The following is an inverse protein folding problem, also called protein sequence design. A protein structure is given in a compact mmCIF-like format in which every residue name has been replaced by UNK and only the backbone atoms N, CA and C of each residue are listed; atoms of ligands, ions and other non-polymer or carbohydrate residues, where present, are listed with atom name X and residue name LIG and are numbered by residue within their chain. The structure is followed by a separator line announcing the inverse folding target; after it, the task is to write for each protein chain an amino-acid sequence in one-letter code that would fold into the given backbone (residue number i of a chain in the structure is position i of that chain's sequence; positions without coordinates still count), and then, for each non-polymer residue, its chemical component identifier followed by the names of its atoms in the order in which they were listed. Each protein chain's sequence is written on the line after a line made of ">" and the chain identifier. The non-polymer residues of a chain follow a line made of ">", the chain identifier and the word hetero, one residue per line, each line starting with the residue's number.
data_IF_016268390474
#
_entry.id   IF_016268390474
#
_cell.length_a   1.000
_cell.length_b   1.000
_cell.length_c   1.000
_cell.angle_alpha   90.00
_cell.angle_beta   90.00
_cell.angle_gamma   90.00
#
_symmetry.space_group_name_H-M   'P 1'
#
loop_
_entity.id
_entity.type
_entity.pdbx_description
1 polymer ?
#
# COMPACT_ATOMS: atom_id res chain seq x y z
N UNK A 1 -9.68 0.59 -16.11
CA UNK A 1 -8.90 -0.27 -15.84
C UNK A 1 -9.36 -2.05 -15.46
N UNK A 2 -8.87 -2.74 -15.93
CA UNK A 2 -9.63 -4.36 -15.70
C UNK A 2 -9.14 -4.93 -14.40
N UNK A 3 -10.20 -4.82 -13.80
CA UNK A 3 -10.14 -5.62 -12.59
C UNK A 3 -9.41 -6.96 -12.29
N UNK A 4 -8.50 -7.32 -11.44
CA UNK A 4 -8.35 -8.51 -11.31
C UNK A 4 -9.10 -9.35 -10.51
N UNK A 5 -10.30 -8.53 -9.50
CA UNK A 5 -10.91 -9.35 -8.67
C UNK A 5 -12.35 -8.45 -8.77
N UNK A 6 -13.58 -9.57 -9.12
CA UNK A 6 -14.70 -8.46 -9.50
C UNK A 6 -14.98 -7.77 -8.56
N UNK A 7 -15.07 -8.31 -7.44
CA UNK A 7 -16.15 -7.43 -5.81
C UNK A 7 -15.10 -6.39 -5.32
N UNK A 8 -14.83 -5.24 -5.29
CA UNK A 8 -14.32 -4.19 -4.45
C UNK A 8 -14.12 -5.04 -2.70
N UNK A 9 -12.93 -4.79 -2.02
CA UNK A 9 -13.02 -5.22 -0.83
C UNK A 9 -13.84 -4.07 -0.14
N UNK A 10 -14.59 -4.18 1.28
CA UNK A 10 -14.91 -3.47 1.75
C UNK A 10 -14.62 -3.54 3.30
N UNK A 11 -13.95 -2.84 4.05
CA UNK A 11 -14.36 -3.25 5.66
C UNK A 11 -14.39 -2.12 6.04
N UNK A 12 -14.78 -2.25 7.45
CA UNK A 12 -15.14 -1.28 8.18
C UNK A 12 -15.62 -1.65 9.37
N UNK A 13 -14.61 -0.88 10.85
CA UNK A 13 -14.84 -0.97 12.24
C UNK A 13 -14.81 0.51 12.97
N UNK A 14 -14.71 0.75 14.04
CA UNK A 14 -14.86 1.81 15.08
C UNK A 14 -14.15 1.32 16.56
N UNK A 15 -12.87 1.89 17.12
CA UNK A 15 -12.60 1.92 17.84
C UNK A 15 -12.51 3.66 18.59
N UNK A 16 -12.07 3.51 19.64
CA UNK A 16 -11.84 4.86 20.64
C UNK A 16 -13.00 6.04 20.16
N UNK A 17 -14.33 5.96 19.22
CA UNK A 17 -15.18 6.90 18.99
C UNK A 17 -14.42 7.17 17.45
N UNK A 18 -13.61 6.61 16.92
CA UNK A 18 -13.52 6.84 15.33
C UNK A 18 -13.80 5.65 14.53
N UNK A 19 -14.58 5.93 13.82
CA UNK A 19 -14.55 5.58 12.95
C UNK A 19 -14.03 5.13 11.65
N UNK A 20 -13.79 3.99 11.27
CA UNK A 20 -13.18 3.90 9.48
C UNK A 20 -13.95 2.86 8.70
N UNK A 21 -13.67 3.40 7.62
CA UNK A 21 -14.39 2.55 6.39
C UNK A 21 -13.69 2.17 5.41
N UNK A 22 -12.83 1.34 4.72
CA UNK A 22 -12.14 1.32 4.01
C UNK A 22 -12.83 0.25 2.79
N UNK A 23 -12.72 1.00 1.39
CA UNK A 23 -13.07 0.11 0.05
C UNK A 23 -11.67 0.35 -0.91
N UNK A 24 -11.18 -1.06 -1.57
CA UNK A 24 -10.00 -1.14 -2.15
C UNK A 24 -10.58 -2.40 -3.55
N UNK A 25 -9.80 -1.96 -4.27
CA UNK A 25 -10.16 -2.86 -5.76
C UNK A 25 -8.43 -2.50 -6.47
N UNK A 26 -8.12 -3.91 -6.68
CA UNK A 26 -6.93 -3.75 -7.47
C UNK A 26 -7.28 -4.33 -9.13
N UNK A 27 -6.60 -3.21 -9.90
CA UNK A 27 -6.36 -3.96 -11.15
C UNK A 27 -4.75 -4.02 -12.03
N UNK A 28 -4.76 -4.43 -13.11
CA UNK A 28 -3.93 -4.99 -13.74
C UNK A 28 -2.70 -3.59 -14.25
N UNK A 29 -3.30 -2.55 -13.79
CA UNK A 29 -2.07 -1.22 -14.19
C UNK A 29 -1.01 -1.12 -13.05
N UNK A 30 -0.36 -0.07 -13.27
CA UNK A 30 0.85 0.35 -12.33
C UNK A 30 0.53 1.51 -11.68
N UNK A 31 -0.60 2.17 -12.05
CA UNK A 31 -0.82 3.17 -10.94
C UNK A 31 -1.59 3.39 -9.99
N UNK A 32 -1.31 3.90 -8.33
CA UNK A 32 -2.15 3.55 -7.44
C UNK A 32 -2.55 5.15 -7.50
N UNK A 33 -3.63 4.60 -6.54
CA UNK A 33 -5.09 5.70 -6.32
C UNK A 33 -5.59 6.04 -4.80
N UNK A 34 -5.01 6.30 -4.33
CA UNK A 34 -5.75 6.75 -2.69
C UNK A 34 -6.31 7.42 -2.45
N UNK A 35 -7.56 7.46 -2.43
CA UNK A 35 -8.24 9.11 -1.92
C UNK A 35 -8.97 8.54 -0.51
N UNK A 36 -8.15 9.64 0.35
CA UNK A 36 -8.31 10.03 1.68
C UNK A 36 -9.58 10.90 2.08
N UNK A 37 -10.09 10.65 3.33
CA UNK A 37 -11.34 11.51 3.64
C UNK A 37 -11.32 11.32 5.55
N UNK A 38 -11.58 12.38 6.00
CA UNK A 38 -11.86 12.83 7.07
C UNK A 38 -13.12 13.61 7.68
N UNK A 39 -14.11 12.87 7.96
CA UNK A 39 -15.49 14.00 8.09
C UNK A 39 -15.38 14.44 6.77
N UNK A 40 -16.17 13.24 5.48
CA UNK A 40 -16.55 13.62 4.34
C UNK A 40 -15.27 15.12 3.51
N UNK A 41 -14.50 15.18 4.49
CA UNK A 41 -13.26 16.61 3.88
C UNK A 41 -12.42 15.53 3.11
N UNK A 42 -12.17 15.66 1.65
CA UNK A 42 -11.21 15.26 1.06
C UNK A 42 -9.65 15.72 1.75
N UNK A 43 -9.02 14.37 2.08
CA UNK A 43 -7.76 14.59 2.70
C UNK A 43 -6.17 14.45 1.46
N UNK A 44 -6.29 15.81 0.52
CA UNK A 44 -5.57 15.20 -0.93
C UNK A 44 -3.95 15.39 -0.37
N UNK A 45 -3.69 15.70 0.49
CA UNK A 45 -2.42 16.05 1.34
C UNK A 45 -1.74 14.48 2.22
N UNK A 46 -3.22 13.85 2.16
CA UNK A 46 -2.81 12.79 2.98
C UNK A 46 -3.18 12.79 4.71
N UNK A 47 -2.07 12.46 5.48
CA UNK A 47 -2.58 12.65 7.23
C UNK A 47 -2.32 11.01 7.45
N UNK A 48 -2.67 11.05 9.03
CA UNK A 48 -2.03 10.15 9.86
C UNK A 48 -3.18 8.64 9.38
N UNK A 49 -4.47 8.93 9.40
CA UNK A 49 -5.67 7.74 9.06
C UNK A 49 -4.94 7.61 7.36
N UNK A 50 -4.48 8.05 6.89
CA UNK A 50 -3.88 7.53 5.57
C UNK A 50 -2.24 6.86 5.16
N UNK A 51 -1.40 6.97 6.21
CA UNK A 51 -0.23 6.63 7.11
C UNK A 51 -0.55 5.12 7.61
N UNK A 52 -1.45 5.54 8.76
CA UNK A 52 -2.35 3.89 9.49
C UNK A 52 -2.57 2.84 8.45
N UNK A 53 -3.61 3.31 6.93
CA UNK A 53 -3.85 2.81 6.17
C UNK A 53 -2.42 2.04 5.52
N UNK A 54 -1.87 2.76 4.84
CA UNK A 54 -0.69 2.19 4.17
C UNK A 54 0.36 1.20 5.10
N UNK A 55 0.66 1.38 6.07
CA UNK A 55 1.48 0.80 7.03
C UNK A 55 0.55 -0.69 7.27
N UNK A 56 -0.84 -0.65 7.55
CA UNK A 56 -1.69 -1.70 7.96
C UNK A 56 -1.47 -2.79 6.73
N UNK A 57 -2.01 -2.10 5.24
CA UNK A 57 -1.85 -2.71 4.55
C UNK A 57 -0.89 -3.43 3.69
N UNK A 58 0.47 -3.07 4.29
CA UNK A 58 1.88 -3.42 3.41
C UNK A 58 1.93 -4.51 4.76
N UNK A 59 1.84 -4.11 6.27
CA UNK A 59 2.29 -5.68 6.96
C UNK A 59 0.79 -7.06 6.62
N UNK A 60 -0.43 -6.39 6.85
CA UNK A 60 -1.27 -7.98 6.03
C UNK A 60 -0.99 -8.72 5.42
N UNK A 61 -0.53 -7.57 4.12
CA UNK A 61 -0.58 -8.53 2.87
C UNK A 61 1.00 -9.12 2.97
N UNK A 62 2.45 -9.31 3.59
CA UNK A 62 2.99 -9.77 3.65
C UNK A 62 3.20 -11.27 4.57
N UNK A 63 2.49 -10.35 6.01
CA UNK A 63 2.00 -11.31 6.99
C UNK A 63 1.44 -12.80 6.62
N UNK A 64 0.08 -12.06 5.36
CA UNK A 64 -0.71 -12.93 5.00
C UNK A 64 -0.28 -14.26 4.02
N UNK A 65 0.87 -13.47 3.14
CA UNK A 65 1.60 -13.88 1.67
C UNK A 65 2.50 -15.22 2.57
N UNK A 66 3.09 -14.86 3.26
CA UNK A 66 3.78 -16.00 4.23
C UNK A 66 3.39 -16.57 5.13
N UNK A 67 2.24 -16.45 5.33
CA UNK A 67 1.83 -17.55 6.49
C UNK A 67 0.74 -18.87 5.73
N UNK A 68 0.39 -18.57 4.09
CA UNK A 68 -0.20 -19.03 3.27
C UNK A 68 1.03 -20.05 2.29
N UNK A 69 2.52 -19.72 2.66
CA UNK A 69 3.73 -20.30 1.67
C UNK A 69 3.53 -19.57 0.08
N UNK A 70 2.35 -17.97 -0.04
CA UNK A 70 2.72 -17.80 -1.65
C UNK A 70 3.47 -16.96 -1.41
N UNK A 71 4.35 -16.31 -0.83
CA UNK A 71 5.68 -15.35 0.06
C UNK A 71 6.49 -16.53 0.38
N UNK A 72 7.37 -17.06 -0.50
CA UNK A 72 8.91 -18.21 -0.42
C UNK A 72 9.39 -17.50 0.84
N UNK A 73 10.01 -18.27 1.78
CA UNK A 73 10.73 -17.78 2.41
C UNK A 73 12.42 -17.50 2.10
N UNK A 74 12.78 -17.74 0.98
CA UNK A 74 13.76 -16.82 0.18
C UNK A 74 13.59 -15.64 -0.34
N UNK A 75 12.30 -15.41 -0.99
CA UNK A 75 11.56 -13.82 -1.37
C UNK A 75 11.74 -13.04 -0.28
N UNK A 76 12.44 -11.59 -0.54
CA UNK A 76 12.25 -10.44 0.08
C UNK A 76 10.78 -9.73 0.14
N UNK A 77 10.31 -10.07 1.69
CA UNK A 77 8.85 -8.43 1.95
C UNK A 77 8.64 -7.59 0.41
N UNK A 78 7.56 -8.18 0.56
CA UNK A 78 6.99 -6.59 -0.35
C UNK A 78 7.22 -5.47 0.35
N UNK A 79 7.72 -4.45 -0.81
CA UNK A 79 7.57 -2.82 0.15
C UNK A 79 6.20 -2.33 0.33
N UNK A 80 6.26 -1.27 0.37
CA UNK A 80 5.05 -0.56 0.50
C UNK A 80 4.22 -0.36 -1.14
N UNK A 81 5.80 0.43 -1.57
CA UNK A 81 5.22 0.85 -3.38
C UNK A 81 4.48 -0.57 -4.29
N UNK A 82 5.40 -1.69 -4.04
CA UNK A 82 4.91 -3.24 -4.47
C UNK A 82 3.49 -3.77 -4.03
N UNK A 83 3.02 -3.39 -2.59
CA UNK A 83 1.66 -3.68 -2.50
C UNK A 83 0.75 -2.82 -3.26
N UNK A 84 1.50 -1.70 -3.24
CA UNK A 84 0.12 -0.68 -3.47
C UNK A 84 -0.01 -0.62 -5.27
N UNK A 85 1.10 -1.19 -6.22
CA UNK A 85 0.82 -0.89 -7.69
C UNK A 85 -0.80 -1.55 -7.92
N UNK A 86 -1.25 -0.54 -8.68
CA UNK A 86 -2.30 -1.11 -9.72
C UNK A 86 -3.45 -0.75 -8.80
N UNK A 87 -3.40 -0.01 -6.79
CA UNK A 87 -4.18 -0.12 -6.30
C UNK A 87 -5.00 1.11 -6.24
N UNK A 88 -6.56 0.63 -5.99
CA UNK A 88 -7.50 1.91 -6.09
C UNK A 88 -8.15 2.23 -4.77
N UNK A 89 -7.92 2.76 -3.95
CA UNK A 89 -8.74 2.58 -2.16
C UNK A 89 -9.37 4.39 -1.96
N UNK A 90 -10.28 4.14 -1.10
CA UNK A 90 -11.03 4.97 -0.68
C UNK A 90 -10.89 5.00 0.85
N UNK A 91 -10.53 5.55 1.71
CA UNK A 91 -10.29 5.29 3.15
C UNK A 91 -10.94 6.87 3.53
N UNK A 92 -12.19 6.02 4.25
CA UNK A 92 -12.61 7.37 5.01
C UNK A 92 -12.69 6.99 6.58
N UNK A 93 -12.61 8.24 7.53
CA UNK A 93 -12.63 7.97 8.36
C UNK A 93 -14.02 9.34 9.08
N UNK A 94 -14.50 8.74 10.40
CA UNK A 94 -14.75 9.75 11.31
C UNK A 94 -14.36 9.77 12.43
N UNK A 95 -13.97 11.24 13.19
CA UNK A 95 -13.22 11.77 14.37
C UNK A 95 -14.25 12.57 14.56
N UNK A 96 -14.59 12.32 15.79
CA UNK A 96 -15.34 13.23 16.68
C UNK A 96 -14.50 15.12 16.53
N UNK A 97 -13.20 14.66 17.04
CA UNK A 97 -12.41 15.95 17.15
C UNK A 97 -11.22 16.03 16.06
N UNK A 98 -11.43 16.45 14.61
CA UNK A 98 -10.29 16.39 13.72
C UNK A 98 -9.36 17.44 13.65
N UNK A 99 -8.24 17.46 13.70
CA UNK A 99 -7.23 18.73 13.87
C UNK A 99 -6.43 18.34 12.20
N UNK A 100 -6.45 19.78 11.32
CA UNK A 100 -6.07 19.49 10.37
C UNK A 100 -4.67 20.35 10.43
N UNK A 101 -3.76 19.81 9.47
CA UNK A 101 -2.86 21.07 9.09
C UNK A 101 -3.16 21.94 7.96
N UNK A 102 -3.03 23.32 8.18
CA UNK A 102 -3.39 24.46 7.68
C UNK A 102 -4.74 24.98 8.04
N UNK A 103 -5.53 25.99 7.16
CA UNK A 103 -6.40 26.47 6.99
C UNK A 103 -7.73 25.54 5.26
N UNK A 104 -7.05 24.84 4.75
CA UNK A 104 -7.61 24.72 3.74
C UNK A 104 -7.50 22.87 3.81
N UNK A 105 -7.19 22.46 5.38
CA UNK A 105 -8.06 21.04 5.70
C UNK A 105 -7.61 20.14 4.79
N UNK A 106 -6.24 19.89 4.11
CA UNK A 106 -6.18 19.40 3.20
C UNK A 106 -4.87 18.08 3.92
N UNK A 107 -4.47 18.35 5.26
CA UNK A 107 -4.28 16.88 5.92
C UNK A 107 -4.39 16.99 7.53
N UNK A 108 -4.88 15.44 7.83
CA UNK A 108 -4.77 14.82 9.04
C UNK A 108 -3.64 15.18 9.93
N UNK A 109 -3.82 15.46 10.96
CA UNK A 109 -2.57 15.86 12.02
C UNK A 109 -2.91 14.76 13.23
N UNK A 110 -3.95 14.44 13.67
CA UNK A 110 -4.74 13.80 14.86
C UNK A 110 -3.52 12.28 14.86
N UNK A 111 -2.40 12.20 15.66
CA UNK A 111 -1.40 11.13 15.80
C UNK A 111 -2.31 9.64 16.37
N UNK A 112 -3.59 9.44 16.94
CA UNK A 112 -4.21 8.28 17.56
C UNK A 112 -4.76 8.02 15.93
N UNK A 113 -5.35 9.03 14.87
CA UNK A 113 -6.20 8.25 13.83
C UNK A 113 -4.77 7.51 13.17
N UNK A 114 -3.53 7.92 13.23
CA UNK A 114 -2.86 6.52 12.62
C UNK A 114 -2.90 4.99 13.27
N UNK A 115 -2.74 5.28 14.37
CA UNK A 115 -2.66 3.83 14.92
C UNK A 115 -4.43 2.84 15.23
N UNK A 116 -5.43 3.90 15.24
CA UNK A 116 -6.34 3.20 15.14
C UNK A 116 -6.94 3.17 14.04
N UNK A 117 -6.55 3.79 12.62
CA UNK A 117 -6.95 3.45 11.47
C UNK A 117 -5.76 1.68 11.19
N UNK A 118 -4.68 1.93 11.16
CA UNK A 118 -3.75 0.84 11.48
C UNK A 118 -4.58 -0.50 11.68
N UNK A 119 -5.01 -0.52 13.32
CA UNK A 119 -5.34 -1.72 14.42
C UNK A 119 -7.23 -1.84 13.39
N UNK A 120 -7.73 -0.79 13.02
CA UNK A 120 -8.85 -1.66 12.58
C UNK A 120 -8.99 -2.12 11.32
N UNK A 121 -8.03 -1.31 10.06
CA UNK A 121 -7.95 -2.10 8.85
C UNK A 121 -7.59 -3.15 9.21
N UNK A 122 -6.24 -3.09 9.96
CA UNK A 122 -5.49 -4.93 9.75
C UNK A 122 -6.25 -5.81 10.61
N UNK A 123 -7.12 -5.51 11.61
CA UNK A 123 -8.20 -6.88 11.90
C UNK A 123 -9.27 -7.02 10.69
N UNK A 124 -9.92 -5.96 10.05
CA UNK A 124 -11.26 -6.47 9.33
C UNK A 124 -10.63 -7.30 8.00
N UNK A 125 -9.27 -6.43 7.39
CA UNK A 125 -8.71 -6.82 6.12
C UNK A 125 -8.01 -8.59 6.29
N UNK A 126 -7.42 -8.64 7.51
CA UNK A 126 -6.73 -10.10 7.69
C UNK A 126 -8.03 -10.89 7.45
N UNK A 127 -9.26 -10.63 8.28
CA UNK A 127 -10.44 -11.31 7.88
C UNK A 127 -11.01 -11.58 6.84
N UNK A 128 -11.23 -10.34 5.90
CA UNK A 128 -11.00 -10.75 5.13
C UNK A 128 -10.13 -11.35 3.65
N UNK A 129 -9.31 -11.31 4.27
CA UNK A 129 -8.51 -12.32 3.38
C UNK A 129 -8.36 -13.66 3.31
N UNK A 130 -8.66 -13.69 4.94
CA UNK A 130 -9.12 -15.44 5.24
C UNK A 130 -10.37 -15.76 4.51
N UNK A 131 -11.44 -15.16 4.97
CA UNK A 131 -12.42 -15.29 4.18
C UNK A 131 -12.49 -15.78 2.92
N UNK A 132 -11.80 -14.92 1.98
CA UNK A 132 -11.22 -14.69 0.45
C UNK A 132 -10.12 -15.31 -0.03
N UNK A 133 -9.69 -16.32 -0.03
CA UNK A 133 -8.64 -17.00 -0.13
C UNK A 133 -8.02 -16.68 -1.49
N UNK A 134 -9.06 -16.85 -2.70
CA UNK A 134 -8.62 -16.72 -4.25
C UNK A 134 -8.24 -15.22 -4.10
N UNK A 135 -9.09 -13.92 -3.87
CA UNK A 135 -8.97 -12.93 -3.72
C UNK A 135 -8.21 -12.72 -3.20
N UNK A 136 -7.50 -13.11 -2.10
CA UNK A 136 -5.88 -12.49 -1.37
C UNK A 136 -5.00 -13.40 -1.79
N UNK A 137 -4.58 -14.52 -2.54
CA UNK A 137 -3.79 -14.94 -3.59
C UNK A 137 -3.67 -14.07 -4.58
N UNK A 138 -4.71 -13.39 -5.28
CA UNK A 138 -4.32 -12.69 -6.47
C UNK A 138 -3.67 -10.82 -6.17
N UNK A 139 -4.14 -10.87 -4.71
CA UNK A 139 -3.37 -9.17 -4.34
C UNK A 139 -2.31 -9.70 -4.04
N UNK A 140 -1.72 -10.84 -3.28
CA UNK A 140 -0.39 -10.95 -3.03
C UNK A 140 0.41 -11.13 -4.28
N UNK A 141 0.17 -12.09 -5.06
CA UNK A 141 0.44 -12.09 -6.35
C UNK A 141 0.71 -10.55 -7.34
N UNK A 142 -0.20 -9.79 -7.50
CA UNK A 142 0.04 -8.76 -7.93
C UNK A 142 1.71 -7.63 -7.32
N UNK A 143 1.55 -7.83 -5.78
CA UNK A 143 2.40 -7.36 -4.94
C UNK A 143 3.51 -7.97 -5.66
N UNK A 144 3.98 -9.05 -5.79
CA UNK A 144 4.86 -10.35 -6.02
C UNK A 144 5.50 -9.50 -7.67
N UNK A 145 4.91 -9.57 -8.30
CA UNK A 145 4.90 -9.11 -9.43
C UNK A 145 5.83 -7.82 -9.77
N UNK A 146 5.31 -6.94 -9.09
CA UNK A 146 5.97 -5.32 -8.93
C UNK A 146 7.27 -5.53 -8.38
N UNK A 147 7.28 -6.45 -7.08
CA UNK A 147 8.57 -6.81 -6.43
C UNK A 147 9.58 -7.23 -7.39
N UNK A 148 9.21 -8.08 -8.52
CA UNK A 148 10.12 -9.18 -9.59
C UNK A 148 10.01 -7.86 -10.37
N UNK A 149 9.91 -7.03 -10.91
CA UNK A 149 9.61 -6.03 -12.05
C UNK A 149 10.99 -4.89 -11.52
N UNK A 150 10.64 -4.45 -9.94
CA UNK A 150 11.21 -3.43 -9.48
C UNK A 150 12.66 -3.41 -9.03
N UNK A 151 13.12 -5.22 -8.84
CA UNK A 151 14.43 -5.68 -8.72
C UNK A 151 15.02 -6.08 -9.75
N UNK A 152 14.48 -6.40 -11.12
CA UNK A 152 14.74 -6.24 -12.49
C UNK A 152 15.51 -5.25 -12.78
N UNK A 153 14.61 -4.25 -12.59
CA UNK A 153 14.94 -2.79 -13.05
C UNK A 153 16.19 -1.97 -12.33
N UNK A 154 15.95 -2.34 -11.20
CA UNK A 154 17.40 -2.13 -10.37
C UNK A 154 18.48 -2.63 -10.97
N UNK A 155 18.76 -3.79 -10.61
CA UNK A 155 19.65 -4.76 -11.20
C UNK A 155 19.91 -4.53 -12.75
N UNK A 156 19.35 -3.94 -13.85
CA UNK A 156 19.83 -3.22 -15.24
C UNK A 156 20.13 -2.15 -14.62
N UNK A 157 20.24 -1.25 -14.02
CA UNK A 157 20.26 0.22 -13.86
C UNK A 157 21.27 -0.16 -13.19
N UNK A 158 22.19 -0.55 -12.54
CA UNK A 158 23.54 -0.88 -11.85
C UNK A 158 24.70 -1.61 -13.34
N UNK A 159 23.70 -2.71 -13.65
CA UNK A 159 24.71 -3.56 -14.79
C UNK A 159 25.45 -2.21 -15.45
N UNK A 160 24.48 -0.83 -16.43
CA UNK A 160 24.79 -0.23 -17.08
C UNK A 160 25.67 0.89 -16.81
N UNK A 161 25.31 0.67 -15.13
CA UNK A 161 26.09 2.23 -14.59
C UNK A 161 27.85 1.34 -14.42
N UNK A 162 27.93 0.18 -14.33
CA UNK A 162 29.36 -0.16 -13.90
C UNK A 162 29.49 -0.04 -15.18
N UNK A 163 28.95 -0.60 -16.34
CA UNK A 163 30.02 -1.10 -17.81
C UNK A 163 30.69 0.38 -17.98
N UNK A 164 29.70 1.56 -17.63
CA UNK A 164 29.96 3.03 -17.94
C UNK A 164 31.35 3.53 -17.20
N UNK A 165 31.30 3.23 -16.25
CA UNK A 165 32.59 3.35 -15.37
C UNK A 165 33.74 2.79 -15.63
N UNK A 166 33.70 1.17 -16.13
CA UNK A 166 34.82 0.69 -16.60
C UNK A 166 35.61 1.28 -18.12
N UNK A 167 34.49 1.56 -18.84
CA UNK A 167 34.79 2.57 -20.16
C UNK A 167 35.58 3.56 -19.70
N UNK A 168 35.19 4.65 -18.65
CA UNK A 168 36.11 6.26 -18.59
C UNK A 168 37.50 5.17 -17.73
N UNK A 169 37.67 4.36 -17.13
CA UNK A 169 39.10 3.89 -16.38
C UNK A 169 39.77 3.12 -17.89
N UNK A 170 39.68 3.48 -19.07
CA UNK A 170 40.28 2.77 -19.99
C UNK A 170 40.39 3.84 -21.41
N UNK A 171 40.34 4.69 -20.93
CA UNK A 171 40.94 5.77 -22.17
C UNK A 171 42.63 5.73 -22.09
N UNK A 172 42.91 5.41 -22.95
CA UNK A 172 44.62 5.36 -23.02
C UNK A 172 45.04 7.12 -22.73
N UNK A 173 46.01 7.41 -21.81
CA UNK A 173 46.72 8.70 -21.82
C UNK A 173 47.03 8.88 -23.40
N UNK A 174 47.38 10.26 -23.92
CA UNK A 174 48.21 10.91 -24.43
C UNK A 174 49.34 11.29 -23.93
#
# INVERSE_FOLDING_TARGET
>A
KQPIHEEPVYVEGSKDGIQVEVSLQYNEGYTNNIYSFTNNIHTYEGGTHEVGFKTALTRVINDYGRKNSILKDADSNLTGEDVREGLTAIVSIKHPNPQFEGQTKTKLGNSEARTITESVFSEAFEKFLLENPNVARKIVEKGTMAARARVAAKKARELTRRKSALEVSSLPGK
#
